data_IF_877817672774
#
_entry.id   IF_877817672774
#
_cell.length_a   1.000
_cell.length_b   1.000
_cell.length_c   1.000
_cell.angle_alpha   90.00
_cell.angle_beta   90.00
_cell.angle_gamma   90.00
#
_symmetry.space_group_name_H-M   'P 1'
#
loop_
_entity.id
_entity.type
_entity.pdbx_description
1 polymer ?
#
# COMPACT_ATOMS: atom_id res chain seq x y z
N UNK A 1 8.10 1.88 -2.52
CA UNK A 1 7.86 0.59 -2.07
C UNK A 1 7.38 -0.59 -2.97
N UNK A 2 6.37 -0.43 -3.90
CA UNK A 2 5.41 -1.32 -4.98
C UNK A 2 6.70 -1.79 -5.95
N UNK A 3 7.47 -0.43 -6.97
CA UNK A 3 8.21 -0.52 -7.73
C UNK A 3 9.34 -1.11 -7.07
N UNK A 4 9.83 -0.96 -6.72
CA UNK A 4 11.20 -1.46 -5.38
C UNK A 4 10.66 -2.76 -5.41
N UNK A 5 9.62 -3.36 -4.94
CA UNK A 5 9.65 -4.80 -4.78
C UNK A 5 9.85 -5.40 -6.12
N UNK A 6 8.84 -5.17 -7.02
CA UNK A 6 8.66 -5.65 -8.10
C UNK A 6 10.36 -5.79 -9.12
N UNK A 7 11.14 -4.73 -8.90
CA UNK A 7 12.21 -4.76 -9.39
C UNK A 7 13.24 -5.55 -8.51
N UNK A 8 13.10 -6.08 -7.33
CA UNK A 8 13.95 -7.07 -6.84
C UNK A 8 13.04 -8.13 -6.67
N UNK A 9 12.19 -8.53 -7.36
CA UNK A 9 11.99 -10.05 -7.59
C UNK A 9 11.51 -10.28 -8.91
N UNK A 10 11.08 -9.59 -10.07
CA UNK A 10 11.37 -9.48 -10.86
C UNK A 10 12.76 -9.05 -12.06
N UNK A 11 12.98 -8.33 -11.35
CA UNK A 11 14.01 -7.39 -12.39
C UNK A 11 13.11 -6.59 -13.17
N UNK A 12 14.27 -5.15 -13.16
CA UNK A 12 13.91 -3.93 -13.92
C UNK A 12 13.38 -4.19 -15.17
N UNK A 13 13.70 -4.82 -16.17
CA UNK A 13 13.11 -5.62 -17.22
C UNK A 13 11.75 -7.19 -17.04
N UNK A 14 11.45 -7.35 -16.55
CA UNK A 14 10.91 -8.49 -15.83
C UNK A 14 8.97 -7.88 -15.56
N UNK A 15 8.83 -6.73 -15.51
CA UNK A 15 7.58 -6.20 -15.00
C UNK A 15 7.77 -4.78 -15.78
N UNK A 16 6.36 -4.56 -16.25
CA UNK A 16 5.77 -3.12 -16.56
C UNK A 16 4.37 -2.72 -15.97
N UNK A 17 3.76 -1.55 -15.96
CA UNK A 17 2.58 -1.50 -15.89
C UNK A 17 2.05 -0.39 -16.90
N UNK A 18 0.48 -0.57 -16.80
CA UNK A 18 -0.23 0.05 -17.56
C UNK A 18 -1.13 0.73 -16.82
N UNK A 19 -1.65 1.72 -17.63
CA UNK A 19 -3.28 2.58 -17.17
C UNK A 19 -4.13 2.56 -17.99
N UNK A 20 -5.53 2.46 -17.84
CA UNK A 20 -6.14 2.71 -18.65
C UNK A 20 -7.39 3.29 -17.95
N UNK A 21 -8.35 4.21 -19.08
CA UNK A 21 -9.35 4.94 -17.99
C UNK A 21 -10.85 4.62 -19.17
N UNK A 22 -11.25 3.46 -18.68
CA UNK A 22 -12.84 3.14 -18.90
C UNK A 22 -13.49 4.35 -18.92
N UNK A 23 -13.75 5.14 -18.19
CA UNK A 23 -14.74 6.36 -18.00
C UNK A 23 -13.66 7.64 -17.78
N UNK A 24 -13.98 9.14 -17.99
CA UNK A 24 -13.51 10.14 -17.16
C UNK A 24 -13.34 10.24 -16.22
N UNK A 25 -13.79 9.19 -14.91
CA UNK A 25 -13.73 9.57 -13.46
C UNK A 25 -13.14 8.04 -13.23
N UNK A 26 -12.54 7.42 -13.73
CA UNK A 26 -12.18 5.51 -13.54
C UNK A 26 -10.56 5.62 -13.49
N UNK A 27 -9.89 5.24 -13.41
CA UNK A 27 -8.63 4.68 -13.96
C UNK A 27 -8.58 2.20 -13.14
N UNK A 28 -7.81 2.34 -14.13
CA UNK A 28 -7.48 0.92 -13.34
C UNK A 28 -5.71 0.84 -14.35
N UNK A 29 -5.44 -0.13 -13.51
CA UNK A 29 -3.79 -0.09 -13.98
C UNK A 29 -3.49 -2.40 -13.93
N UNK A 30 -3.22 -2.10 -14.81
CA UNK A 30 -2.65 -3.70 -15.13
C UNK A 30 -1.16 -3.90 -14.87
N UNK A 31 -0.74 -4.60 -14.17
CA UNK A 31 0.66 -5.14 -13.77
C UNK A 31 1.38 -6.26 -14.30
N UNK A 32 1.81 -6.39 -15.66
CA UNK A 32 2.67 -7.47 -16.23
C UNK A 32 3.88 -7.82 -15.58
N UNK A 33 3.78 -9.20 -15.49
CA UNK A 33 5.27 -9.91 -15.28
C UNK A 33 5.52 -11.03 -15.99
N UNK A 34 7.07 -10.96 -16.21
CA UNK A 34 7.70 -11.48 -17.26
C UNK A 34 7.93 -13.17 -16.75
N UNK A 35 7.39 -14.14 -17.57
CA UNK A 35 7.44 -15.53 -16.91
C UNK A 35 8.53 -16.36 -18.25
N UNK A 36 8.86 -17.03 -18.00
CA UNK A 36 9.79 -17.79 -18.47
C UNK A 36 9.62 -19.26 -18.25
N UNK A 37 9.10 -19.81 -19.27
CA UNK A 37 9.20 -21.54 -19.43
C UNK A 37 9.95 -22.23 -20.93
N UNK A 38 11.37 -22.43 -20.34
CA UNK A 38 12.03 -23.03 -21.05
C UNK A 38 12.53 -21.84 -22.38
N UNK A 39 12.12 -22.04 -23.64
CA UNK A 39 12.51 -20.74 -24.64
C UNK A 39 11.18 -19.91 -24.79
N UNK A 40 10.08 -20.08 -23.75
CA UNK A 40 9.26 -19.59 -24.20
C UNK A 40 9.21 -18.58 -23.00
N UNK A 41 8.74 -16.96 -23.76
CA UNK A 41 8.07 -15.84 -22.81
C UNK A 41 6.90 -15.66 -22.61
N UNK A 42 6.24 -15.72 -21.09
CA UNK A 42 5.07 -15.24 -21.33
C UNK A 42 4.88 -14.24 -20.40
N UNK A 43 3.74 -12.99 -20.56
CA UNK A 43 3.77 -11.78 -20.00
C UNK A 43 2.03 -12.38 -19.56
N UNK A 44 2.11 -12.21 -17.94
CA UNK A 44 0.46 -12.02 -17.39
C UNK A 44 0.21 -11.06 -16.54
N UNK A 45 -0.92 -10.52 -17.12
CA UNK A 45 -1.24 -9.60 -16.56
C UNK A 45 -2.48 -9.45 -15.73
N UNK A 46 -2.22 -8.59 -14.42
CA UNK A 46 -3.03 -8.88 -13.57
C UNK A 46 -4.08 -6.97 -13.58
N UNK A 47 -5.04 -6.98 -13.41
CA UNK A 47 -5.61 -5.86 -13.54
C UNK A 47 -6.70 -5.38 -12.11
N UNK A 48 -6.69 -4.03 -12.17
CA UNK A 48 -7.61 -3.87 -10.75
C UNK A 48 -7.67 -2.03 -10.58
N UNK A 49 -8.88 -1.64 -10.35
CA UNK A 49 -8.75 -0.23 -10.46
C UNK A 49 -8.86 0.57 -9.65
N UNK A 50 -9.24 2.14 -9.47
CA UNK A 50 -9.95 2.71 -8.33
C UNK A 50 -10.68 3.30 -9.03
N UNK A 51 -12.01 3.04 -8.07
CA UNK A 51 -13.48 3.37 -8.68
C UNK A 51 -13.47 4.93 -8.50
N UNK A 52 -14.81 5.69 -9.01
CA UNK A 52 -14.99 7.28 -8.34
C UNK A 52 -14.72 7.67 -6.89
N UNK A 53 -13.24 8.43 -6.53
CA UNK A 53 -13.96 9.44 -5.76
C UNK A 53 -13.37 10.29 -6.07
N UNK A 54 -14.27 11.82 -5.78
CA UNK A 54 -14.00 13.40 -5.95
C UNK A 54 -12.85 13.80 -5.58
N UNK A 55 -12.28 14.52 -6.47
CA UNK A 55 -11.33 15.93 -5.84
C UNK A 55 -10.34 15.84 -6.39
N UNK A 56 -9.12 14.55 -5.91
CA UNK A 56 -7.54 14.65 -6.34
C UNK A 56 -7.29 13.71 -7.32
N UNK A 57 -8.30 13.86 -8.80
CA UNK A 57 -8.55 12.29 -9.62
C UNK A 57 -6.95 12.10 -10.35
N UNK A 58 -6.21 12.58 -10.41
CA UNK A 58 -4.90 12.06 -11.33
C UNK A 58 -4.18 11.38 -10.71
N UNK A 59 -3.47 12.23 -9.91
CA UNK A 59 -2.60 11.67 -8.90
C UNK A 59 -2.55 10.49 -8.13
N UNK A 60 -3.52 10.84 -7.40
CA UNK A 60 -4.36 10.07 -6.11
C UNK A 60 -4.66 8.68 -6.99
N UNK A 61 -5.98 8.90 -8.26
CA UNK A 61 -6.39 7.64 -9.00
C UNK A 61 -4.84 6.71 -9.73
N UNK A 62 -4.37 7.51 -9.93
CA UNK A 62 -3.15 6.54 -10.09
C UNK A 62 -2.32 5.38 -9.24
N UNK A 63 -2.18 6.02 -8.21
CA UNK A 63 -1.35 5.49 -6.91
C UNK A 63 -2.41 4.44 -6.62
N UNK A 64 -3.60 5.06 -6.38
CA UNK A 64 -4.67 3.44 -5.79
C UNK A 64 -4.32 2.49 -6.33
N UNK A 65 -4.97 3.23 -7.93
CA UNK A 65 -5.24 1.77 -9.03
C UNK A 65 -4.00 1.07 -9.15
N UNK A 66 -2.49 1.30 -9.19
CA UNK A 66 -1.08 0.64 -8.94
C UNK A 66 -1.34 -0.33 -7.32
N UNK A 67 -1.65 0.24 -6.23
CA UNK A 67 -1.69 -0.18 -5.16
C UNK A 67 -2.83 -2.11 -5.02
N UNK A 68 -3.96 -1.42 -5.78
CA UNK A 68 -4.84 -2.65 -5.86
C UNK A 68 -4.50 -3.14 -7.00
N UNK A 69 -3.85 -3.33 -7.83
CA UNK A 69 -3.21 -3.90 -9.19
C UNK A 69 -2.20 -5.14 -8.34
N UNK A 70 -1.40 -4.27 -7.74
CA UNK A 70 0.02 -4.82 -6.55
C UNK A 70 -1.02 -5.86 -5.47
N UNK A 71 -1.60 -6.00 -4.90
CA UNK A 71 -2.91 -6.85 -4.24
C UNK A 71 -2.73 -7.81 -5.05
N UNK A 72 -3.16 -8.03 -6.49
CA UNK A 72 -3.40 -9.44 -7.36
C UNK A 72 -2.30 -9.66 -7.41
N UNK A 73 -1.18 -9.28 -6.57
CA UNK A 73 0.04 -10.26 -7.36
C UNK A 73 0.71 -10.62 -6.18
N UNK A 74 0.20 -10.22 -4.63
CA UNK A 74 0.39 -10.69 -3.65
C UNK A 74 1.36 -9.30 -2.77
N UNK A 75 1.57 -8.41 -3.14
CA UNK A 75 1.78 -7.30 -2.90
C UNK A 75 0.88 -6.33 -1.78
N UNK A 76 1.50 -6.50 -0.86
CA UNK A 76 0.37 -5.99 0.44
C UNK A 76 -0.20 -6.19 0.68
N UNK A 77 -0.93 -7.82 0.55
CA UNK A 77 -2.24 -8.54 0.28
C UNK A 77 -2.48 -8.55 1.79
N UNK A 78 -1.33 -8.77 2.93
CA UNK A 78 -1.48 -8.73 4.43
C UNK A 78 -2.03 -8.16 4.91
N UNK A 79 -1.53 -6.58 4.54
CA UNK A 79 -2.32 -5.52 4.97
C UNK A 79 -4.25 -5.62 5.32
N UNK A 80 -4.76 -6.16 4.20
CA UNK A 80 -6.45 -7.25 4.68
C UNK A 80 -6.56 -7.63 5.62
N UNK A 81 -5.90 -8.13 6.06
CA UNK A 81 -5.53 -9.62 7.31
C UNK A 81 -5.38 -8.67 8.60
N UNK A 82 -4.84 -7.63 8.78
CA UNK A 82 -4.86 -6.41 9.78
C UNK A 82 -5.81 -5.93 10.30
N UNK A 83 -6.07 -6.71 11.74
CA UNK A 83 -7.19 -6.29 12.50
C UNK A 83 -6.68 -4.86 13.01
N UNK A 84 -7.97 -4.03 12.90
CA UNK A 84 -7.84 -2.52 13.77
C UNK A 84 -7.58 -2.79 15.03
N UNK A 85 -6.43 -1.84 15.47
CA UNK A 85 -5.41 -1.61 16.95
C UNK A 85 -6.78 -0.14 17.06
N UNK A 86 -7.17 -0.08 18.36
CA UNK A 86 -7.53 1.26 19.42
C UNK A 86 -6.48 1.49 19.71
N UNK A 87 -6.30 2.77 19.79
CA UNK A 87 -4.88 3.07 20.43
C UNK A 87 -5.36 4.43 21.25
N UNK A 88 -5.40 4.37 22.06
CA UNK A 88 -5.35 5.60 23.76
C UNK A 88 -4.16 6.57 23.25
N UNK A 89 -4.59 7.76 22.98
CA UNK A 89 -3.60 8.81 22.75
C UNK A 89 -2.98 9.75 24.38
N UNK A 90 -1.76 9.72 24.63
CA UNK A 90 -1.34 10.08 25.75
C UNK A 90 -1.82 11.63 25.44
N UNK A 91 -1.85 13.04 26.57
CA UNK A 91 -1.61 14.47 26.14
C UNK A 91 -0.10 15.11 26.52
N UNK A 92 0.34 14.42 27.37
CA UNK A 92 2.00 15.09 27.62
C UNK A 92 3.01 13.92 27.23
N UNK A 93 3.71 14.52 26.39
CA UNK A 93 4.77 13.93 25.66
C UNK A 93 5.89 12.92 26.57
N UNK A 94 5.56 11.64 25.88
CA UNK A 94 6.36 10.82 26.77
C UNK A 94 7.65 11.18 26.82
N UNK A 95 8.52 10.81 28.10
CA UNK A 95 9.65 10.51 28.09
C UNK A 95 10.81 10.25 27.04
N UNK A 96 10.53 8.99 26.45
CA UNK A 96 10.72 8.28 24.90
C UNK A 96 10.09 8.08 23.86
N UNK A 97 10.29 9.28 23.18
CA UNK A 97 9.35 8.74 21.95
C UNK A 97 9.46 8.33 20.96
N UNK A 98 10.99 7.34 20.89
CA UNK A 98 10.78 6.59 19.89
C UNK A 98 9.79 5.70 19.19
N UNK A 99 8.69 4.77 20.22
CA UNK A 99 7.67 4.23 20.11
C UNK A 99 6.16 5.08 19.62
N UNK A 100 6.64 6.35 19.52
CA UNK A 100 5.50 7.49 19.63
C UNK A 100 5.78 8.37 18.18
N UNK A 101 4.35 8.40 17.93
CA UNK A 101 4.08 9.47 16.78
C UNK A 101 3.14 10.75 17.12
N UNK A 102 3.75 11.80 17.25
CA UNK A 102 2.47 12.94 17.59
C UNK A 102 1.73 13.79 16.23
N UNK A 103 0.89 13.37 16.83
CA UNK A 103 -0.11 14.49 15.81
C UNK A 103 -0.96 15.72 16.44
N UNK A 104 -1.24 16.60 16.16
CA UNK A 104 -2.16 17.74 15.83
C UNK A 104 -3.13 17.04 15.52
N UNK A 105 -4.10 17.18 16.37
CA UNK A 105 -6.02 17.14 16.88
C UNK A 105 -6.95 17.93 16.43
N UNK A 106 -7.65 18.46 16.05
CA UNK A 106 -8.77 20.01 16.30
C UNK A 106 -9.31 18.88 16.95
N UNK A 107 -9.84 19.25 18.47
CA UNK A 107 -10.81 19.02 19.51
C UNK A 107 -12.06 19.78 19.66
N UNK A 108 -12.79 20.09 19.58
CA UNK A 108 -14.27 21.23 19.83
C UNK A 108 -13.11 22.40 19.83
N UNK A 109 -12.92 22.76 18.61
CA UNK A 109 -12.63 23.89 17.50
C UNK A 109 -10.75 24.24 18.25
N UNK A 110 -10.29 23.47 19.29
CA UNK A 110 -9.17 23.58 20.01
C UNK A 110 -7.79 22.48 19.33
N UNK A 111 -6.86 23.38 19.19
CA UNK A 111 -5.75 22.10 18.29
C UNK A 111 -4.61 22.21 19.84
N UNK A 112 -4.91 20.44 19.90
CA UNK A 112 -4.33 19.68 20.92
C UNK A 112 -2.82 18.60 20.01
N UNK A 113 -1.78 18.42 20.89
CA UNK A 113 -0.65 17.46 20.65
C UNK A 113 -1.24 16.56 21.37
N UNK A 114 -1.08 15.47 20.67
CA UNK A 114 -1.35 13.95 21.17
C UNK A 114 -0.50 13.33 20.36
N UNK A 115 0.36 12.06 21.68
CA UNK A 115 0.68 11.21 21.50
C UNK A 115 0.24 10.20 21.20
N UNK A 116 0.33 9.09 20.19
CA UNK A 116 -0.09 7.91 19.92
C UNK A 116 1.55 6.87 20.30
N UNK A 117 1.00 6.16 20.71
CA UNK A 117 2.09 4.67 20.76
C UNK A 117 2.01 3.82 19.43
N UNK A 118 3.08 3.78 18.34
CA UNK A 118 3.25 2.74 17.19
C UNK A 118 2.51 1.59 17.68
N UNK A 119 1.18 1.00 17.03
CA UNK A 119 0.96 -0.52 16.80
C UNK A 119 2.33 -0.98 16.32
N UNK A 120 2.59 -2.46 16.82
CA UNK A 120 3.21 -3.19 16.59
C UNK A 120 2.85 -4.09 15.43
N UNK A 121 3.23 -4.40 13.74
CA UNK A 121 2.94 -5.42 13.21
C UNK A 121 3.03 -6.71 14.10
N UNK A 122 1.86 -7.72 13.53
CA UNK A 122 1.91 -9.14 13.91
C UNK A 122 3.32 -9.99 13.74
N UNK A 123 3.73 -10.80 13.89
CA UNK A 123 4.88 -11.28 13.82
C UNK A 123 4.44 -12.48 12.02
N UNK A 124 3.93 -12.48 11.79
CA UNK A 124 3.52 -13.29 10.57
C UNK A 124 3.34 -11.88 9.57
N UNK A 125 3.31 -10.88 9.88
CA UNK A 125 3.17 -9.65 8.82
C UNK A 125 4.16 -9.17 8.75
N UNK A 126 4.91 -9.24 9.58
CA UNK A 126 7.02 -8.98 9.29
C UNK A 126 7.68 -9.64 8.32
N UNK A 127 8.37 -9.13 7.43
CA UNK A 127 9.52 -9.54 6.17
C UNK A 127 9.84 -10.83 7.00
N UNK A 128 9.84 -11.87 5.95
CA UNK A 128 10.84 -12.89 6.25
C UNK A 128 10.79 -14.15 7.57
N UNK A 129 9.46 -14.14 7.95
CA UNK A 129 7.90 -14.55 8.40
C UNK A 129 7.89 -15.80 7.19
N UNK A 130 8.38 -16.70 6.73
CA UNK A 130 7.77 -17.54 5.81
C UNK A 130 7.08 -18.36 6.53
N UNK A 131 5.48 -18.36 6.41
CA UNK A 131 4.65 -19.34 7.10
C UNK A 131 4.82 -20.60 6.07
N UNK A 132 5.80 -21.74 6.98
CA UNK A 132 5.43 -22.88 6.51
C UNK A 132 3.43 -23.27 6.86
#
# INVERSE_FOLDING_TARGET
>A
AIQERLDNVCGVDGWYNKYEYPTEKSVICGISIKFQDGQNTNWITKWDGAGETAIEAVKGGLSNAMKRAAVQWGIGRYLYKLEAVIITPVDKQPADTSDYIMAQVKLNNVKKRLWFKRPKLPVWALPGTDNE
#
